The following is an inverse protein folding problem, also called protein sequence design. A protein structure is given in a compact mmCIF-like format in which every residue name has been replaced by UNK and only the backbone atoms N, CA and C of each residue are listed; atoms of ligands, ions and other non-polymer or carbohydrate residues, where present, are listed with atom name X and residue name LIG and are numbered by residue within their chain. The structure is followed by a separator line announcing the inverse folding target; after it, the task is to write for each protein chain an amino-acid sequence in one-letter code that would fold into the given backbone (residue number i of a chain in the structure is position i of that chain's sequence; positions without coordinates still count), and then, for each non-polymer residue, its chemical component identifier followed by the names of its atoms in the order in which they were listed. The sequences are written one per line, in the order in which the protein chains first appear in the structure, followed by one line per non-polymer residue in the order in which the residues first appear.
data_IF_685115478032
#
_entry.id   IF_685115478032
#
_cell.length_a   1.000
_cell.length_b   1.000
_cell.length_c   1.000
_cell.angle_alpha   90.00
_cell.angle_beta   90.00
_cell.angle_gamma   90.00
#
_symmetry.space_group_name_H-M   'P 1'
#
loop_
_entity.id
_entity.type
_entity.pdbx_description
1 polymer ?
#
# COMPACT_ATOMS: atom_id res chain seq x y z
N UNK A 1 10.43 -0.84 5.83
CA UNK A 1 10.48 0.04 4.60
C UNK A 1 9.16 0.46 4.00
N UNK A 2 9.19 1.91 3.50
CA UNK A 2 8.23 2.72 2.85
C UNK A 2 6.99 1.93 2.24
N UNK A 3 7.87 1.01 1.10
CA UNK A 3 7.26 0.31 0.10
C UNK A 3 6.39 -0.49 0.58
N UNK A 4 6.85 -1.08 1.66
CA UNK A 4 6.10 -2.04 2.31
C UNK A 4 4.77 -1.34 2.40
N UNK A 5 4.81 -0.72 3.81
CA UNK A 5 3.88 0.13 4.48
C UNK A 5 2.86 0.88 3.50
N UNK A 6 3.37 1.45 2.46
CA UNK A 6 2.46 1.98 1.39
C UNK A 6 1.61 0.92 0.72
N UNK A 7 2.15 -0.27 0.32
CA UNK A 7 1.31 -1.48 0.11
C UNK A 7 0.90 -1.53 0.92
N UNK A 8 0.90 -1.89 2.03
CA UNK A 8 -0.34 -2.62 3.11
C UNK A 8 -1.45 -1.84 3.34
N UNK A 9 -0.62 -0.21 3.92
CA UNK A 9 -1.76 0.60 3.98
C UNK A 9 -2.89 0.64 2.73
N UNK A 10 -1.93 0.71 1.61
CA UNK A 10 -2.73 0.95 0.28
C UNK A 10 -3.97 -0.58 0.25
N UNK A 11 -3.55 -1.27 0.82
CA UNK A 11 -4.45 -2.69 0.71
C UNK A 11 -5.67 -2.96 1.41
N UNK A 12 -5.42 -2.00 2.74
CA UNK A 12 -6.04 -1.92 3.74
C UNK A 12 -7.11 -0.39 3.28
N UNK A 13 -6.85 0.44 2.62
CA UNK A 13 -7.60 1.81 2.33
C UNK A 13 -8.82 1.05 1.20
N UNK A 14 -7.77 0.40 0.50
CA UNK A 14 -9.60 0.13 -0.64
C UNK A 14 -10.58 -0.99 0.36
N UNK A 15 -10.23 -1.75 1.42
CA UNK A 15 -11.20 -2.26 1.84
C UNK A 15 -10.72 -3.38 3.36
N UNK A 16 -11.16 -3.40 4.19
CA UNK A 16 -10.60 -4.20 5.22
C UNK A 16 -10.70 -5.64 4.89
N UNK A 17 -9.79 -6.35 5.11
CA UNK A 17 -9.36 -7.74 4.32
C UNK A 17 -8.69 -8.89 5.64
N UNK A 18 -9.00 -9.95 5.73
CA UNK A 18 -8.32 -11.02 6.32
C UNK A 18 -6.63 -11.49 5.84
N UNK A 19 -5.83 -11.79 6.77
CA UNK A 19 -4.65 -11.74 6.33
C UNK A 19 -4.25 -12.62 4.78
N UNK A 20 -5.15 -13.48 4.97
CA UNK A 20 -4.83 -14.68 3.95
C UNK A 20 -5.32 -13.85 2.57
N UNK A 21 -6.27 -12.86 2.09
CA UNK A 21 -6.23 -12.12 1.16
C UNK A 21 -5.20 -11.19 1.12
N UNK A 22 -4.61 -10.28 1.77
CA UNK A 22 -3.42 -9.90 1.55
C UNK A 22 -2.43 -10.62 1.25
N UNK A 23 -2.68 -11.53 1.69
CA UNK A 23 -1.22 -12.53 1.18
C UNK A 23 -1.10 -12.76 -0.39
N UNK A 24 -2.70 -12.75 -0.80
CA UNK A 24 -2.56 -13.72 -2.14
C UNK A 24 -2.51 -12.04 -3.33
N UNK A 25 -2.96 -11.14 -2.67
CA UNK A 25 -3.05 -9.93 -3.23
C UNK A 25 -1.75 -9.38 -3.18
N UNK A 26 -1.20 -9.02 -2.01
CA UNK A 26 0.47 -8.77 -2.23
C UNK A 26 1.40 -9.74 -3.22
N UNK A 27 0.77 -11.17 -3.72
CA UNK A 27 1.99 -11.96 -4.36
C UNK A 27 1.40 -11.24 -5.58
N UNK A 28 -0.06 -10.94 -5.84
CA UNK A 28 -0.47 -10.37 -7.46
C UNK A 28 -0.03 -8.93 -7.66
N UNK A 29 0.21 -8.39 -7.05
CA UNK A 29 0.54 -6.59 -6.98
C UNK A 29 2.47 -6.80 -7.32
N UNK A 30 2.45 -7.51 -6.76
CA UNK A 30 4.50 -8.16 -6.80
C UNK A 30 4.51 -8.64 -7.75
N UNK A 31 4.19 -9.21 -8.81
CA UNK A 31 4.33 -10.20 -10.04
C UNK A 31 4.78 -9.15 -10.71
N UNK A 32 3.78 -8.09 -10.68
CA UNK A 32 3.64 -6.55 -11.66
C UNK A 32 5.44 -6.23 -11.88
N UNK A 33 5.87 -6.37 -10.35
CA UNK A 33 6.85 -5.36 -10.76
C UNK A 33 8.40 -6.05 -10.35
N UNK A 34 9.31 -6.56 -10.75
CA UNK A 34 10.77 -7.43 -10.52
C UNK A 34 11.52 -6.68 -9.93
N UNK A 35 12.10 -7.65 -9.28
CA UNK A 35 12.96 -7.27 -8.20
C UNK A 35 12.64 -6.99 -7.04
N UNK A 36 10.98 -7.65 -7.00
CA UNK A 36 10.82 -7.27 -5.42
C UNK A 36 10.27 -8.24 -4.85
N UNK A 37 10.76 -8.59 -3.75
CA UNK A 37 9.92 -9.71 -3.33
C UNK A 37 9.62 -9.11 -0.97
N UNK A 38 8.87 -9.94 -0.71
CA UNK A 38 8.28 -9.71 0.47
C UNK A 38 7.97 -11.25 1.03
N UNK A 39 9.15 -11.96 2.11
CA UNK A 39 9.06 -13.27 2.25
C UNK A 39 7.97 -13.52 3.31
N UNK A 40 7.15 -12.32 3.76
CA UNK A 40 5.92 -12.54 5.01
C UNK A 40 5.41 -11.23 5.22
N UNK A 41 4.11 -11.58 4.71
CA UNK A 41 3.20 -9.97 5.22
C UNK A 41 3.00 -9.59 6.96
N UNK A 42 3.21 -10.31 7.70
CA UNK A 42 2.79 -10.67 8.96
C UNK A 42 3.70 -10.08 10.00
N UNK A 43 5.44 -9.98 9.59
CA UNK A 43 6.04 -9.36 10.45
C UNK A 43 5.61 -7.46 9.92
N UNK A 44 5.31 -6.79 8.71
CA UNK A 44 4.95 -5.86 8.90
C UNK A 44 3.90 -5.03 8.72
N UNK A 45 2.71 -6.64 9.14
CA UNK A 45 1.51 -6.17 9.33
C UNK A 45 1.72 -5.78 11.04
N UNK A 46 2.02 -6.71 11.91
CA UNK A 46 2.48 -6.52 13.15
C UNK A 46 2.99 -5.32 13.46
N UNK A 47 3.76 -4.65 13.11
CA UNK A 47 4.31 -3.45 13.27
C UNK A 47 3.51 -2.21 13.09
N UNK A 48 2.91 -2.29 11.47
CA UNK A 48 1.78 -1.54 11.48
C UNK A 48 0.92 -1.07 12.95
N UNK A 49 0.81 -2.27 12.89
CA UNK A 49 -0.61 -2.39 14.70
C UNK A 49 0.27 -1.73 15.62
N UNK A 50 1.44 -2.03 15.83
CA UNK A 50 1.84 -1.47 16.88
C UNK A 50 2.17 0.45 16.62
N UNK A 51 2.58 0.54 15.56
CA UNK A 51 1.94 2.08 15.80
C UNK A 51 0.67 2.62 15.38
N UNK A 52 -0.63 1.83 15.64
CA UNK A 52 -1.84 2.39 15.36
C UNK A 52 -2.21 2.66 13.93
N UNK A 53 -1.70 2.13 13.26
CA UNK A 53 -1.85 2.47 11.82
C UNK A 53 -2.80 1.37 11.26
N UNK A 54 -3.31 0.38 11.86
CA UNK A 54 -4.53 -0.83 11.67
C UNK A 54 -4.99 -1.47 12.84
N UNK A 55 -5.71 -1.70 12.31
CA UNK A 55 -6.29 -3.33 13.75
C UNK A 55 -6.64 -4.20 13.56
N UNK A 56 -6.37 -5.13 14.32
CA UNK A 56 -6.39 -6.38 13.69
C UNK A 56 -7.78 -7.03 14.58
N UNK A 57 -9.00 -7.60 14.31
CA UNK A 57 -9.77 -8.37 14.83
C UNK A 57 -10.25 -9.54 14.40
N UNK A 58 -10.15 -10.11 15.44
CA UNK A 58 -10.64 -11.90 15.63
C UNK A 58 -11.94 -11.39 14.83
N UNK A 59 -12.29 -12.58 13.62
CA UNK A 59 -13.40 -13.43 13.16
C UNK A 59 -13.57 -14.45 13.08
N UNK A 60 -14.34 -15.45 13.46
CA UNK A 60 -14.83 -16.47 13.97
C UNK A 60 -16.46 -16.81 13.33
N UNK A 61 -16.56 -17.66 12.17
CA UNK A 61 -18.30 -17.78 12.22
C UNK A 61 -18.16 -19.28 12.39
N UNK A 62 -18.80 -19.52 13.46
CA UNK A 62 -19.11 -20.76 13.72
C UNK A 62 -18.21 -21.94 14.24
N UNK A 63 -18.08 -23.03 13.84
CA UNK A 63 -16.57 -23.94 13.74
C UNK A 63 -15.47 -23.83 12.84
N UNK A 64 -15.79 -22.87 12.31
CA UNK A 64 -14.36 -22.49 11.38
C UNK A 64 -13.50 -22.12 11.97
N UNK A 65 -12.04 -22.61 11.66
CA UNK A 65 -10.74 -21.69 12.22
C UNK A 65 -10.97 -19.86 12.30
N UNK A 66 -10.41 -19.44 13.57
CA UNK A 66 -10.49 -18.18 13.54
C UNK A 66 -9.80 -17.64 12.90
N UNK A 67 -10.60 -16.26 12.03
CA UNK A 67 -9.45 -15.52 11.43
C UNK A 67 -9.52 -14.39 11.58
N UNK A 68 -8.10 -13.15 11.22
CA UNK A 68 -7.96 -12.33 11.55
C UNK A 68 -8.18 -11.13 10.45
N UNK A 69 -9.62 -10.06 11.14
CA UNK A 69 -9.43 -8.70 9.84
C UNK A 69 -8.63 -7.66 10.35
N UNK A 70 -8.01 -7.44 9.13
CA UNK A 70 -7.40 -5.58 9.05
C UNK A 70 -7.67 -4.89 8.65
N UNK A 71 -8.07 -4.18 9.38
CA UNK A 71 -8.56 -2.78 9.09
C UNK A 71 -8.40 -1.50 9.41
N UNK A 72 -8.36 -0.65 8.58
CA UNK A 72 -7.14 0.69 8.53
C UNK A 72 -7.61 1.58 9.54
N UNK A 73 -6.76 2.40 10.39
CA UNK A 73 -7.33 2.95 11.29
C UNK A 73 -7.28 4.60 10.61
N UNK A 74 -7.82 5.61 11.45
CA UNK A 74 -7.75 7.13 10.50
C UNK A 74 -6.42 7.36 10.81
N UNK A 75 -5.66 7.04 11.68
CA UNK A 75 -3.96 7.66 11.70
C UNK A 75 -3.55 6.87 10.59
N UNK A 76 -3.72 5.51 9.93
CA UNK A 76 -3.56 4.73 9.07
C UNK A 76 -3.65 5.39 7.88
N UNK A 77 -4.86 6.34 7.32
CA UNK A 77 -5.29 6.62 5.93
C UNK A 77 -4.38 7.89 5.98
N UNK A 78 -4.15 8.53 6.99
CA UNK A 78 -3.33 9.55 6.90
C UNK A 78 -1.55 9.65 6.48
N UNK A 79 -1.28 8.87 6.92
CA UNK A 79 0.09 7.96 7.03
C UNK A 79 -0.01 7.61 5.32
N UNK A 80 -0.51 6.56 5.18
CA UNK A 80 -1.09 6.22 3.54
C UNK A 80 -1.15 7.51 2.86
N UNK A 81 -2.25 8.27 2.68
CA UNK A 81 -1.72 9.97 2.31
C UNK A 81 -0.42 10.59 1.94
N UNK A 82 -0.21 10.47 3.16
CA UNK A 82 1.51 11.40 3.18
C UNK A 82 2.57 10.73 2.29
N UNK A 83 2.37 8.87 2.25
CA UNK A 83 3.37 8.05 1.82
C UNK A 83 3.09 8.20 0.13
N UNK A 84 1.76 8.27 -0.11
CA UNK A 84 1.21 8.08 -1.74
C UNK A 84 1.85 9.54 -2.02
N UNK A 85 1.80 10.61 -1.90
CA UNK A 85 2.26 11.99 -2.11
C UNK A 85 3.64 12.01 -1.97
N UNK A 86 4.44 11.80 -1.30
CA UNK A 86 5.80 11.90 -1.32
C UNK A 86 6.45 10.88 -1.82
N UNK A 87 5.65 9.96 -2.34
CA UNK A 87 6.40 8.46 -3.73
C UNK A 87 6.47 9.03 -4.69
N UNK A 88 4.78 10.04 -4.90
CA UNK A 88 5.40 10.77 -6.70
C UNK A 88 6.14 12.02 -6.38
N UNK A 89 6.67 12.39 -5.44
CA UNK A 89 7.44 13.92 -5.37
C UNK A 89 8.68 13.11 -5.44
N UNK A 90 9.13 12.25 -4.51
CA UNK A 90 10.56 11.63 -4.64
C UNK A 90 11.14 10.78 -5.73
N UNK A 91 11.80 11.93 -7.07
CA UNK A 91 12.05 10.77 -8.06
C UNK A 91 12.98 10.56 -8.04
N UNK A 92 14.21 10.34 -6.62
CA UNK A 92 15.24 9.89 -6.67
C UNK A 92 15.00 8.30 -5.82
N UNK A 93 13.92 8.09 -5.73
CA UNK A 93 13.23 6.55 -5.44
C UNK A 93 12.99 5.22 -5.87
N UNK A 94 13.18 4.16 -5.62
CA UNK A 94 13.31 2.90 -6.70
C UNK A 94 11.71 3.57 -7.59
N UNK A 95 12.04 2.67 -9.08
CA UNK A 95 11.04 2.69 -9.23
C UNK A 95 9.79 1.75 -9.43
N UNK A 96 9.91 0.55 -8.21
CA UNK A 96 8.85 0.01 -7.65
C UNK A 96 8.20 1.29 -6.65
N UNK A 97 8.09 2.23 -5.81
CA UNK A 97 7.55 3.12 -5.29
C UNK A 97 6.90 3.66 -5.88
N UNK A 98 7.22 4.11 -7.21
CA UNK A 98 6.72 5.06 -8.05
C UNK A 98 5.23 4.37 -8.66
N UNK A 99 5.66 3.09 -9.08
CA UNK A 99 4.63 1.86 -10.02
C UNK A 99 3.45 1.85 -8.75
N UNK A 100 4.04 1.24 -7.77
CA UNK A 100 3.01 1.41 -6.63
C UNK A 100 1.91 2.34 -6.15
N UNK A 101 2.60 3.64 -6.16
CA UNK A 101 2.02 4.91 -5.91
C UNK A 101 0.80 5.25 -6.86
N UNK A 102 1.63 4.96 -8.24
CA UNK A 102 0.47 4.79 -9.82
C UNK A 102 -0.99 3.90 -9.83
N UNK A 103 -0.53 2.59 -9.10
CA UNK A 103 -1.31 1.78 -8.36
C UNK A 103 -2.55 2.60 -7.71
N UNK A 104 -2.24 3.16 -6.61
CA UNK A 104 -3.43 3.89 -5.41
C UNK A 104 -3.53 5.25 -5.89
N UNK A 105 -3.57 5.45 -7.31
CA UNK A 105 -3.81 7.08 -7.41
C UNK A 105 -4.95 7.91 -7.38
N UNK A 106 -5.99 6.27 -7.33
CA UNK A 106 -7.68 7.13 -7.23
C UNK A 106 -7.69 8.04 -5.80
N UNK A 107 -6.88 7.47 -4.77
CA UNK A 107 -7.19 7.85 -3.42
C UNK A 107 -5.71 9.92 -3.46
N UNK A 108 -5.28 9.73 -4.51
CA UNK A 108 -4.86 11.21 -4.27
C UNK A 108 -5.95 12.47 -4.66
N UNK A 109 -5.75 13.52 -4.10
CA UNK A 109 -6.89 14.92 -4.40
C UNK A 109 -6.49 14.99 -5.58
N UNK A 110 -7.75 15.11 -6.62
CA UNK A 110 -7.75 15.67 -7.65
C UNK A 110 -6.61 16.34 -8.67
N UNK A 111 -6.54 17.50 -7.96
CA UNK A 111 -5.52 18.74 -8.22
C UNK A 111 -4.36 18.21 -7.72
N UNK A 112 -3.68 17.34 -7.13
CA UNK A 112 -2.74 16.96 -6.26
C UNK A 112 -2.32 15.95 -7.89
N UNK A 113 -3.22 14.85 -8.10
CA UNK A 113 -2.85 13.90 -8.79
C UNK A 113 -2.75 14.12 -10.39
N UNK A 114 -3.51 14.68 -11.05
CA UNK A 114 -2.96 15.86 -11.65
C UNK A 114 -1.99 16.17 -12.27
N UNK A 115 -1.33 17.17 -11.69
CA UNK A 115 -0.21 17.56 -11.52
C UNK A 115 1.13 16.45 -11.43
N UNK A 116 0.92 15.80 -10.44
CA UNK A 116 1.55 14.73 -10.32
C UNK A 116 2.00 13.86 -11.70
N UNK A 117 0.92 13.64 -12.16
CA UNK A 117 0.94 12.71 -13.22
C UNK A 117 1.78 13.69 -14.24
N UNK A 118 1.18 15.02 -14.27
CA UNK A 118 2.09 15.46 -16.02
C UNK A 118 3.45 15.62 -15.58
N UNK A 119 4.16 16.14 -14.72
CA UNK A 119 5.51 15.13 -14.30
C UNK A 119 6.18 14.96 -14.27
N UNK A 120 5.39 13.43 -13.96
CA UNK A 120 5.95 12.12 -14.61
C UNK A 120 5.85 11.82 -15.78
N UNK A 121 5.10 12.08 -16.46
CA UNK A 121 5.16 11.95 -18.02
C UNK A 121 5.87 12.93 -18.94
N UNK A 122 6.19 14.02 -18.02
CA UNK A 122 7.46 14.69 -18.72
C UNK A 122 8.99 14.32 -18.48
N UNK A 123 8.88 13.81 -17.25
CA UNK A 123 10.32 13.00 -16.84
C UNK A 123 10.39 11.62 -18.07
N UNK A 124 9.44 11.18 -18.21
CA UNK A 124 9.75 9.45 -18.72
C UNK A 124 9.50 10.28 -20.36
N UNK A 125 9.27 10.85 -20.82
CA UNK A 125 9.36 11.51 -22.30
C UNK A 125 11.23 11.86 -22.25
N UNK A 126 11.55 12.59 -21.37
CA UNK A 126 13.07 13.02 -21.43
C UNK A 126 13.59 11.88 -21.55
N UNK A 127 13.54 10.35 -20.46
CA UNK A 127 14.44 9.44 -20.67
C UNK A 127 14.29 8.58 -21.89
N UNK A 128 12.97 8.21 -22.28
CA UNK A 128 12.71 7.52 -23.58
C UNK A 128 13.08 8.20 -25.24
#
# INVERSE_FOLDING_TARGET
MIEQELLLLGLLRQSPRHGYEIKIKVREILSLFAGVELKSIYYPLNILKKKALLTKRSARQGRRPQRFVYCLTDKGRERFDRLLNKSFLDLRRPQFSLDLSLYFLDYLKPASSKRRLQARSIFLNKIS
#
